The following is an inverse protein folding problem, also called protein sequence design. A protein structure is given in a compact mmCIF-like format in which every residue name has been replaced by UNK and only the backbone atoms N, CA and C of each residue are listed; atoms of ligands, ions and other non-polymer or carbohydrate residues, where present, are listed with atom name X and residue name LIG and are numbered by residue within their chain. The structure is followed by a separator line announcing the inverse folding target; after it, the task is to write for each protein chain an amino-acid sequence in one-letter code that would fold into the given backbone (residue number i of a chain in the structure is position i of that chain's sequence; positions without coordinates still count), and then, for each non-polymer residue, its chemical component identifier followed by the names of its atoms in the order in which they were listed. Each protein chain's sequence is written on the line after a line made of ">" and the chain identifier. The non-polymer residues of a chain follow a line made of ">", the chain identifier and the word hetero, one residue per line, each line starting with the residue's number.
data_IF_471460611581
#
_entry.id   IF_471460611581
#
_cell.length_a   1.000
_cell.length_b   1.000
_cell.length_c   1.000
_cell.angle_alpha   90.00
_cell.angle_beta   90.00
_cell.angle_gamma   90.00
#
_symmetry.space_group_name_H-M   'P 1'
#
loop_
_entity.id
_entity.type
_entity.pdbx_description
1 polymer ?
#
# COMPACT_ATOMS: atom_id res chain seq x y z
N UNK A 1 -7.67 18.86 -28.13
CA UNK A 1 -6.73 18.42 -27.45
C UNK A 1 -6.81 16.53 -27.37
N UNK A 2 -5.87 16.16 -27.23
CA UNK A 2 -5.44 14.76 -26.93
C UNK A 2 -5.83 14.00 -25.63
N UNK A 3 -5.97 12.57 -24.85
CA UNK A 3 -6.08 12.12 -24.17
C UNK A 3 -5.28 12.95 -22.76
N UNK A 4 -4.13 12.47 -23.20
CA UNK A 4 -3.04 13.24 -22.40
C UNK A 4 -2.59 14.50 -22.42
N UNK A 5 -2.77 15.62 -23.28
CA UNK A 5 -2.87 16.88 -23.06
C UNK A 5 -3.97 17.28 -22.01
N UNK A 6 -5.06 16.72 -21.63
CA UNK A 6 -6.40 16.98 -21.24
C UNK A 6 -5.28 16.80 -19.85
N UNK A 7 -4.82 15.71 -19.01
CA UNK A 7 -4.65 15.11 -17.96
C UNK A 7 -3.54 15.89 -17.59
N UNK A 8 -2.36 16.10 -18.43
CA UNK A 8 -1.55 17.20 -18.21
C UNK A 8 -1.82 18.48 -18.19
N UNK A 9 -2.92 19.10 -18.99
CA UNK A 9 -3.30 20.27 -18.58
C UNK A 9 -3.93 20.74 -17.42
N UNK A 10 -4.73 19.77 -16.81
CA UNK A 10 -5.48 19.84 -15.30
C UNK A 10 -4.20 19.61 -14.45
N UNK A 11 -3.59 18.64 -14.46
CA UNK A 11 -2.25 18.44 -13.70
C UNK A 11 -1.52 20.19 -13.84
N UNK A 12 -1.24 20.70 -14.47
CA UNK A 12 -0.61 21.76 -14.76
C UNK A 12 -1.89 22.87 -13.90
N UNK A 13 -2.97 22.90 -13.77
CA UNK A 13 -3.94 24.11 -13.42
C UNK A 13 -4.19 24.36 -13.97
N UNK A 14 -4.30 24.11 -15.45
CA UNK A 14 -5.06 24.57 -16.62
C UNK A 14 -6.00 23.99 -17.11
N UNK A 15 -7.38 25.06 -17.42
CA UNK A 15 -8.31 24.10 -18.21
C UNK A 15 -8.54 24.19 -19.07
N UNK A 16 -8.78 22.35 -19.13
CA UNK A 16 -8.86 21.23 -20.75
C UNK A 16 -10.38 21.84 -21.20
N UNK A 17 -10.21 21.34 -22.38
CA UNK A 17 -11.46 21.31 -23.34
C UNK A 17 -12.81 21.18 -22.90
N UNK A 18 -12.65 19.66 -22.12
CA UNK A 18 -12.98 18.84 -20.93
C UNK A 18 -12.59 18.21 -19.95
N UNK A 19 -13.59 17.69 -18.60
CA UNK A 19 -13.46 17.08 -17.93
C UNK A 19 -12.27 15.74 -18.47
N UNK A 20 -10.91 15.71 -17.79
CA UNK A 20 -10.26 14.73 -18.16
C UNK A 20 -9.67 13.37 -17.57
N UNK A 21 -10.26 12.36 -18.28
CA UNK A 21 -10.86 10.73 -17.89
C UNK A 21 -9.58 9.96 -18.18
N UNK A 22 -9.00 9.45 -17.24
CA UNK A 22 -8.00 8.39 -17.44
C UNK A 22 -8.05 6.87 -16.25
N UNK A 23 -7.87 5.69 -16.71
CA UNK A 23 -7.71 5.00 -15.65
C UNK A 23 -6.66 5.21 -14.46
N UNK A 24 -7.06 5.04 -13.25
CA UNK A 24 -6.33 5.38 -12.04
C UNK A 24 -5.77 3.55 -11.51
N UNK A 25 -4.27 3.77 -12.08
CA UNK A 25 -3.78 2.85 -11.86
C UNK A 25 -3.33 1.48 -12.81
N UNK A 26 -3.08 0.13 -12.77
CA UNK A 26 -3.52 -0.47 -12.95
C UNK A 26 -4.37 -1.79 -12.71
N UNK A 27 -5.00 -1.65 -11.47
CA UNK A 27 -5.84 -2.57 -11.01
C UNK A 27 -5.06 -3.80 -10.30
N UNK A 28 -5.42 -5.09 -11.06
CA UNK A 28 -4.58 -6.50 -10.76
C UNK A 28 -4.35 -7.07 -12.08
N UNK A 29 -3.71 -5.90 -13.19
CA UNK A 29 -2.87 -5.62 -14.04
C UNK A 29 -1.61 -6.31 -14.07
N UNK A 30 -1.28 -7.48 -14.38
CA UNK A 30 0.60 -7.54 -13.94
C UNK A 30 1.37 -6.75 -14.78
N UNK A 31 1.85 -6.02 -14.27
CA UNK A 31 3.19 -4.93 -14.88
C UNK A 31 3.81 -5.61 -16.44
N UNK A 32 4.26 -6.47 -15.92
CA UNK A 32 5.25 -6.98 -17.12
C UNK A 32 4.69 -7.72 -18.24
N UNK A 33 3.10 -8.31 -18.02
CA UNK A 33 2.50 -9.03 -19.11
C UNK A 33 1.86 -7.75 -20.58
N UNK A 34 2.21 -8.87 -21.95
CA UNK A 34 2.21 -7.84 -22.92
C UNK A 34 1.09 -7.26 -23.22
N UNK A 35 0.04 -7.62 -22.96
CA UNK A 35 -1.18 -6.96 -22.35
C UNK A 35 -1.31 -5.57 -22.02
N UNK A 36 -0.45 -5.54 -20.79
CA UNK A 36 -0.41 -4.67 -19.99
C UNK A 36 0.43 -3.66 -20.33
N UNK A 37 1.49 -3.84 -21.14
CA UNK A 37 2.69 -2.79 -21.79
C UNK A 37 1.73 -2.18 -23.43
N UNK A 38 0.99 -3.07 -23.81
CA UNK A 38 0.16 -2.46 -24.85
C UNK A 38 -0.80 -1.25 -24.57
N UNK A 39 -1.61 -2.06 -23.23
CA UNK A 39 -2.15 -0.76 -22.30
C UNK A 39 -1.79 0.39 -22.34
N UNK A 40 -0.49 0.67 -21.38
CA UNK A 40 0.44 1.62 -21.20
C UNK A 40 0.40 2.61 -22.39
N UNK A 41 0.66 1.78 -23.34
CA UNK A 41 1.24 2.47 -24.77
C UNK A 41 0.13 3.32 -25.16
N UNK A 42 -1.65 2.07 -25.41
CA UNK A 42 -2.70 2.99 -26.11
C UNK A 42 -3.41 3.82 -25.47
N UNK A 43 -3.20 3.73 -23.83
CA UNK A 43 -3.75 4.47 -23.00
C UNK A 43 -3.18 5.40 -22.10
N UNK A 44 -3.77 6.45 -21.38
CA UNK A 44 -3.17 7.35 -20.49
C UNK A 44 -3.32 7.15 -18.90
N UNK A 45 -3.12 6.34 -18.56
CA UNK A 45 -3.09 5.78 -17.56
C UNK A 45 -2.19 6.01 -16.11
N UNK A 46 -2.99 6.83 -15.14
CA UNK A 46 -2.27 7.36 -13.76
C UNK A 46 -1.54 6.04 -13.09
N UNK A 47 -0.27 5.92 -13.13
CA UNK A 47 0.62 4.52 -12.67
C UNK A 47 1.41 5.38 -11.33
N UNK A 48 0.54 4.83 -10.15
CA UNK A 48 1.57 4.90 -9.12
C UNK A 48 2.77 3.86 -9.04
N UNK A 49 3.70 4.74 -8.97
CA UNK A 49 5.10 4.12 -8.68
C UNK A 49 5.67 4.70 -7.39
N UNK A 50 5.34 3.61 -6.77
CA UNK A 50 5.37 3.50 -5.03
C UNK A 50 6.23 3.86 -4.51
N UNK A 51 6.49 4.67 -3.42
CA UNK A 51 7.87 5.39 -3.81
C UNK A 51 8.35 4.56 -2.46
N UNK A 52 8.23 3.15 -2.33
CA UNK A 52 8.57 1.92 -1.22
C UNK A 52 8.79 2.83 0.20
N UNK A 53 8.77 1.76 0.91
CA UNK A 53 8.80 2.23 2.72
C UNK A 53 7.31 2.33 2.86
N UNK A 54 7.20 2.53 4.33
CA UNK A 54 6.12 2.97 4.81
C UNK A 54 6.10 4.27 5.92
N UNK A 55 5.15 5.16 4.96
CA UNK A 55 5.24 6.46 5.88
C UNK A 55 4.51 6.86 6.96
N UNK A 56 3.65 5.14 7.34
CA UNK A 56 3.14 5.82 8.96
C UNK A 56 3.90 5.06 9.67
N UNK A 57 4.65 4.20 9.48
CA UNK A 57 5.49 3.29 10.66
C UNK A 57 7.22 3.58 10.11
N UNK A 58 7.67 4.00 9.35
CA UNK A 58 9.13 4.76 9.11
C UNK A 58 9.99 3.22 8.63
N UNK A 59 10.93 3.32 8.13
CA UNK A 59 11.92 2.16 7.52
C UNK A 59 12.10 1.26 8.66
N UNK A 60 12.15 1.34 9.83
CA UNK A 60 12.65 0.33 10.90
C UNK A 60 12.00 0.13 12.17
N UNK A 61 10.35 0.02 11.47
CA UNK A 61 9.13 -0.42 12.80
C UNK A 61 9.65 -2.24 13.19
N UNK A 62 9.98 -2.69 13.77
CA UNK A 62 10.58 -4.08 13.75
C UNK A 62 9.08 -4.57 13.62
N UNK A 63 8.86 -4.72 12.91
CA UNK A 63 7.43 -6.04 12.47
C UNK A 63 8.06 -7.31 12.64
N UNK A 64 7.67 -8.07 13.08
CA UNK A 64 7.48 -9.68 13.40
C UNK A 64 6.49 -10.63 12.83
N UNK A 65 6.63 -10.98 11.56
CA UNK A 65 5.39 -12.14 11.08
C UNK A 65 5.67 -13.39 11.70
N UNK A 66 5.10 -14.08 12.24
CA UNK A 66 4.78 -15.50 13.19
C UNK A 66 4.33 -16.64 12.46
N UNK A 67 4.91 -17.49 12.34
CA UNK A 67 4.49 -18.48 11.58
C UNK A 67 2.36 -18.62 11.83
N UNK A 68 2.01 -19.47 10.29
CA UNK A 68 0.69 -19.22 10.14
C UNK A 68 0.34 -19.81 11.07
N UNK A 69 -0.56 -19.58 11.56
CA UNK A 69 -1.58 -20.35 12.38
C UNK A 69 -2.88 -21.50 11.63
N UNK A 70 -3.00 -22.78 11.66
CA UNK A 70 -4.25 -23.09 10.71
C UNK A 70 -4.98 -23.38 12.06
N UNK A 71 -6.25 -23.16 11.63
CA UNK A 71 -7.57 -23.64 12.47
C UNK A 71 -8.81 -23.74 11.81
N UNK A 72 -8.95 -25.02 11.62
CA UNK A 72 -10.02 -25.82 10.91
C UNK A 72 -9.70 -25.42 9.15
N UNK A 73 -10.34 -24.33 8.31
CA UNK A 73 -10.55 -24.00 7.84
C UNK A 73 -10.16 -22.42 7.06
N UNK A 74 -9.41 -22.02 8.20
CA UNK A 74 -9.04 -20.77 8.75
C UNK A 74 -7.43 -20.61 8.26
N UNK A 75 -7.01 -19.47 8.14
CA UNK A 75 -5.62 -18.83 8.35
C UNK A 75 -5.65 -18.60 9.19
N UNK A 76 -4.71 -17.73 10.47
CA UNK A 76 -4.84 -16.88 10.90
C UNK A 76 -2.94 -16.49 10.80
N UNK A 77 -3.04 -15.16 10.01
CA UNK A 77 -1.45 -14.37 10.06
C UNK A 77 -1.88 -13.40 11.41
N UNK A 78 -0.39 -13.81 12.36
CA UNK A 78 -0.38 -12.90 13.51
C UNK A 78 0.94 -11.79 13.22
N UNK A 79 0.98 -10.77 12.95
CA UNK A 79 1.90 -9.52 13.21
C UNK A 79 2.52 -9.32 14.60
N UNK A 80 3.24 -9.20 14.90
CA UNK A 80 3.69 -8.58 16.47
C UNK A 80 4.46 -7.09 15.72
N UNK A 81 4.12 -5.91 15.97
CA UNK A 81 4.97 -5.00 16.43
C UNK A 81 5.71 -4.74 17.74
N UNK A 82 7.37 -4.72 17.78
CA UNK A 82 8.08 -4.75 18.73
C UNK A 82 7.97 -2.96 19.32
N UNK A 83 7.49 -2.96 20.54
CA UNK A 83 8.03 -1.35 20.84
C UNK A 83 8.84 -1.58 22.16
N UNK A 84 9.56 -0.13 22.51
CA UNK A 84 9.96 -0.10 23.57
C UNK A 84 9.55 -0.11 24.97
N UNK A 85 7.79 -0.05 24.78
CA UNK A 85 6.64 0.14 25.92
C UNK A 85 6.24 -1.37 26.23
N UNK A 86 6.41 -2.63 24.71
CA UNK A 86 5.85 -3.68 24.44
C UNK A 86 5.39 -3.94 23.86
N UNK A 87 5.15 -5.16 23.14
CA UNK A 87 4.41 -5.70 21.88
C UNK A 87 3.55 -5.17 21.84
N UNK A 88 2.80 -4.86 20.49
CA UNK A 88 1.26 -5.08 19.64
C UNK A 88 1.21 -5.86 18.83
N UNK A 89 0.45 -6.73 18.63
CA UNK A 89 -0.67 -7.70 18.06
C UNK A 89 -1.36 -7.19 17.43
N UNK A 90 -1.16 -7.74 15.52
CA UNK A 90 -2.57 -7.75 14.87
C UNK A 90 -2.96 -9.11 14.31
N UNK A 91 -3.82 -9.43 14.45
CA UNK A 91 -4.70 -10.71 13.73
C UNK A 91 -5.11 -10.53 12.63
N UNK A 92 -5.07 -11.14 11.68
CA UNK A 92 -5.71 -11.12 10.31
C UNK A 92 -6.11 -12.43 9.67
N UNK A 93 -7.39 -12.90 10.07
CA UNK A 93 -8.00 -14.13 9.90
C UNK A 93 -8.43 -14.52 8.20
N UNK A 94 -7.88 -15.37 7.48
CA UNK A 94 -8.24 -16.15 6.09
C UNK A 94 -9.13 -16.95 6.07
N UNK A 95 -9.91 -17.19 5.22
CA UNK A 95 -11.23 -17.83 4.76
C UNK A 95 -11.07 -18.34 3.37
N UNK A 96 -11.66 -19.28 2.52
CA UNK A 96 -11.53 -18.69 1.15
C UNK A 96 -12.25 -18.29 0.43
N UNK A 97 -13.24 -17.24 1.30
CA UNK A 97 -14.11 -16.31 0.81
C UNK A 97 -13.93 -15.23 1.15
N UNK A 98 -13.17 -14.80 2.30
CA UNK A 98 -13.34 -13.52 2.87
C UNK A 98 -12.25 -13.55 3.81
N UNK A 99 -11.72 -12.08 3.85
CA UNK A 99 -10.52 -11.69 5.13
C UNK A 99 -11.18 -11.00 5.74
N UNK A 100 -10.39 -11.12 7.26
CA UNK A 100 -10.64 -10.01 8.32
C UNK A 100 -9.80 -9.59 8.93
N UNK A 101 -9.72 -8.51 9.88
CA UNK A 101 -8.83 -8.46 10.59
C UNK A 101 -9.33 -8.62 11.79
N UNK A 102 -9.23 -9.46 12.90
CA UNK A 102 -9.74 -9.54 13.93
C UNK A 102 -9.23 -8.82 15.40
N UNK A 103 -7.84 -8.69 15.21
CA UNK A 103 -6.76 -7.69 16.47
C UNK A 103 -6.54 -7.08 15.54
N UNK A 104 -6.23 -5.71 15.99
CA UNK A 104 -5.67 -4.54 15.78
C UNK A 104 -4.20 -4.21 16.59
N UNK A 105 -3.43 -2.79 16.73
CA UNK A 105 -2.03 -3.31 17.02
C UNK A 105 -2.50 -2.36 18.28
N UNK A 106 -3.76 -1.19 18.29
CA UNK A 106 -4.23 0.00 19.15
C UNK A 106 -5.54 -0.48 19.79
N UNK A 107 -5.82 -1.01 20.58
CA UNK A 107 -6.84 -1.43 20.82
C UNK A 107 -7.37 -0.37 22.12
N UNK A 108 -6.49 -0.03 22.88
CA UNK A 108 -6.08 1.13 24.20
C UNK A 108 -5.56 2.56 23.78
N UNK A 109 -5.98 3.94 24.64
CA UNK A 109 -5.10 5.01 24.24
C UNK A 109 -3.49 4.49 24.84
N UNK A 110 -3.42 3.48 25.98
CA UNK A 110 -1.76 2.95 26.10
C UNK A 110 -1.42 2.19 24.93
N UNK A 111 -2.23 1.71 24.10
CA UNK A 111 -1.29 0.70 22.79
C UNK A 111 -0.59 2.28 22.23
N UNK A 112 -1.49 3.64 21.93
CA UNK A 112 -1.14 4.63 21.19
C UNK A 112 0.45 4.99 21.67
N UNK A 113 0.82 5.03 22.94
CA UNK A 113 2.02 5.27 23.42
C UNK A 113 3.11 4.25 23.18
N UNK A 114 2.48 3.16 22.83
CA UNK A 114 3.67 2.09 22.30
C UNK A 114 3.37 2.33 21.52
N UNK A 115 2.67 2.42 20.37
CA UNK A 115 3.17 2.79 19.19
C UNK A 115 4.01 4.14 19.12
N UNK A 116 3.94 4.94 19.75
CA UNK A 116 4.40 6.53 19.40
C UNK A 116 5.96 6.13 20.44
N UNK A 117 6.23 5.10 21.13
CA UNK A 117 7.39 4.81 21.37
C UNK A 117 8.19 4.37 20.58
N UNK A 118 7.69 3.79 19.13
CA UNK A 118 8.45 3.27 18.45
C UNK A 118 9.49 4.04 17.58
N UNK A 119 10.99 4.52 17.70
CA UNK A 119 11.50 5.10 17.28
C UNK A 119 11.30 5.57 15.45
N UNK A 120 10.83 6.76 15.13
CA UNK A 120 10.63 6.93 13.40
C UNK A 120 12.08 7.05 12.74
N UNK A 121 11.95 6.36 11.49
CA UNK A 121 13.19 6.72 10.90
C UNK A 121 12.64 6.78 9.67
N UNK A 122 12.39 8.57 8.99
CA UNK A 122 12.00 8.19 7.50
C UNK A 122 12.11 7.52 6.48
N UNK A 123 11.12 6.82 5.63
CA UNK A 123 11.90 5.87 4.69
C UNK A 123 12.59 6.59 3.87
N UNK A 124 13.62 5.81 3.10
CA UNK A 124 14.20 6.38 2.06
C UNK A 124 13.43 5.95 1.14
N UNK A 125 13.48 6.52 -0.13
CA UNK A 125 12.56 6.61 -1.55
C UNK A 125 13.31 5.32 -2.46
N UNK A 126 12.36 4.31 -2.31
CA UNK A 126 12.63 3.29 -3.57
C UNK A 126 12.08 3.57 -4.53
N UNK A 127 13.07 3.78 -5.85
CA UNK A 127 12.48 4.34 -7.23
C UNK A 127 12.41 3.24 -7.86
N UNK A 128 12.76 1.97 -7.41
CA UNK A 128 13.25 0.70 -8.94
C UNK A 128 11.74 0.86 -9.56
N UNK A 129 10.70 0.43 -8.92
CA UNK A 129 9.27 0.58 -9.93
C UNK A 129 9.26 2.07 -10.98
N UNK A 130 9.64 2.82 -10.75
CA UNK A 130 9.54 4.52 -11.43
C UNK A 130 10.67 4.29 -12.75
N UNK A 131 11.52 3.44 -12.69
CA UNK A 131 12.59 3.00 -13.73
C UNK A 131 12.27 2.04 -14.65
N UNK A 132 11.18 0.69 -14.00
CA UNK A 132 10.69 0.00 -14.72
C UNK A 132 10.31 -0.18 -16.25
#
# INVERSE_FOLDING_TARGET
>A
MTSRERLLTAIHRGTPDRVPIGPYTLGRLDFDAPFTREFIRAVDPLVDTGCGGNMIWGQSAPFEKLPLEHVRDQVVEVIVLHTPKGNLLRKTRRTKIMTSQTEFFCKTPEDAEKVLSVPFTPPSFNLKEYFR
#
